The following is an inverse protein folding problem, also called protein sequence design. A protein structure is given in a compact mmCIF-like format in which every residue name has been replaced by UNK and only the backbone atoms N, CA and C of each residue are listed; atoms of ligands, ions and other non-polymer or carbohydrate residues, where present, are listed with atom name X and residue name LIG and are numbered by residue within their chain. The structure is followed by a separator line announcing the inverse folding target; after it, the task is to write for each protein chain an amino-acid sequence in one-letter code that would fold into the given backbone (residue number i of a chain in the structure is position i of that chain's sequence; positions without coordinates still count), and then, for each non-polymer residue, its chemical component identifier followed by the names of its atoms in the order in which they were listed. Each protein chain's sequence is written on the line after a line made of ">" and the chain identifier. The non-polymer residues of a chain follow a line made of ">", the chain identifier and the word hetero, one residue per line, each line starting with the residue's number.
data_IF_040569082077
#
_entry.id   IF_040569082077
#
_cell.length_a   1.000
_cell.length_b   1.000
_cell.length_c   1.000
_cell.angle_alpha   90.00
_cell.angle_beta   90.00
_cell.angle_gamma   90.00
#
_symmetry.space_group_name_H-M   'P 1'
#
loop_
_entity.id
_entity.type
_entity.pdbx_description
1 polymer ?
#
# COMPACT_ATOMS: atom_id res chain seq x y z
N UNK A 1 6.01 -9.78 12.20
CA UNK A 1 4.78 -9.71 10.91
C UNK A 1 4.29 -8.50 11.58
N UNK A 2 3.52 -7.54 10.71
CA UNK A 2 1.98 -6.91 11.61
C UNK A 2 0.99 -7.51 10.30
N UNK A 3 -0.38 -7.64 11.02
CA UNK A 3 -0.99 -7.98 10.45
C UNK A 3 -2.07 -7.18 10.51
N UNK A 4 -2.81 -6.32 9.04
CA UNK A 4 -3.10 -5.12 8.88
C UNK A 4 -4.66 -4.92 9.00
N UNK A 5 -5.45 -6.62 8.90
CA UNK A 5 -6.28 -6.83 8.57
C UNK A 5 -7.01 -8.35 8.99
N UNK A 6 -7.48 -8.51 10.12
CA UNK A 6 -7.75 -9.37 10.98
C UNK A 6 -8.87 -9.47 10.94
N UNK A 7 -9.18 -10.98 10.50
CA UNK A 7 -10.73 -10.98 9.80
C UNK A 7 -11.24 -10.80 9.11
N UNK A 8 -10.31 -10.29 8.36
CA UNK A 8 -10.50 -9.52 6.89
C UNK A 8 -11.02 -8.46 7.02
N UNK A 9 -11.29 -7.42 5.48
CA UNK A 9 -12.07 -6.01 5.17
C UNK A 9 -12.07 -5.89 3.66
N UNK A 10 -12.80 -5.03 3.21
CA UNK A 10 -12.95 -4.13 2.23
C UNK A 10 -11.76 -3.92 1.71
N UNK A 11 -11.96 -4.20 -0.01
CA UNK A 11 -10.69 -3.07 -0.72
C UNK A 11 -11.40 -2.85 -2.10
N UNK A 12 -10.90 -1.85 -2.73
CA UNK A 12 -11.40 -1.60 -3.88
C UNK A 12 -9.93 -1.50 -5.16
N UNK A 13 -9.79 -1.68 -6.21
CA UNK A 13 -9.27 -1.78 -7.31
C UNK A 13 -9.41 -0.50 -7.83
N UNK A 14 -8.56 0.18 -7.81
CA UNK A 14 -8.77 1.59 -8.46
C UNK A 14 -7.60 2.15 -9.39
N UNK A 15 -7.67 2.34 -10.47
CA UNK A 15 -7.14 2.59 -11.62
C UNK A 15 -6.70 3.96 -11.72
N UNK A 16 -7.72 5.13 -11.15
CA UNK A 16 -7.90 6.77 -10.79
C UNK A 16 -6.77 6.80 -9.60
N UNK A 17 -6.26 6.16 -8.90
CA UNK A 17 -5.43 6.35 -7.31
C UNK A 17 -4.24 5.64 -7.69
N UNK A 18 -3.28 6.65 -7.96
CA UNK A 18 -1.33 6.37 -7.88
C UNK A 18 -0.97 5.81 -7.00
N UNK A 19 -1.47 5.74 -5.63
CA UNK A 19 -1.22 5.37 -4.05
C UNK A 19 -1.61 3.75 -3.23
N UNK A 20 -1.16 3.06 -2.11
CA UNK A 20 -2.04 2.26 -1.66
C UNK A 20 -2.36 3.16 -0.43
N UNK A 21 -3.73 2.96 -0.20
CA UNK A 21 -4.27 3.41 0.48
C UNK A 21 -4.97 2.68 1.17
N UNK A 22 -5.15 3.02 2.82
CA UNK A 22 -5.63 1.88 3.83
C UNK A 22 -6.25 3.10 5.33
N UNK A 23 -7.05 2.14 6.26
CA UNK A 23 -7.33 2.46 7.70
C UNK A 23 -6.25 2.95 7.61
N UNK A 24 -6.33 3.99 9.17
CA UNK A 24 -4.92 4.63 10.03
C UNK A 24 -4.26 4.19 10.69
N UNK A 25 -4.87 2.92 11.52
CA UNK A 25 -4.06 2.00 12.22
C UNK A 25 -3.41 0.84 12.04
N UNK A 26 -3.72 0.80 10.98
CA UNK A 26 -2.89 -0.43 9.54
C UNK A 26 -1.99 0.11 9.05
N UNK A 27 -1.87 1.34 8.36
CA UNK A 27 -0.89 1.94 7.15
C UNK A 27 0.05 2.65 8.25
N UNK A 28 -0.37 3.53 9.68
CA UNK A 28 0.33 3.35 10.89
C UNK A 28 1.47 2.60 10.77
N UNK A 29 0.85 1.30 11.51
CA UNK A 29 1.66 -0.01 11.78
C UNK A 29 2.74 -0.39 11.10
N UNK A 30 2.00 -0.77 9.62
CA UNK A 30 3.07 -0.61 8.60
C UNK A 30 4.31 0.23 8.40
N UNK A 31 4.37 1.45 8.13
CA UNK A 31 5.06 2.35 8.50
C UNK A 31 5.75 2.71 9.43
N UNK A 32 5.40 2.47 10.64
CA UNK A 32 6.59 2.48 11.80
C UNK A 32 7.44 1.04 11.92
N UNK A 33 6.99 0.05 10.79
CA UNK A 33 7.92 -1.12 11.03
C UNK A 33 8.90 -1.14 9.77
N UNK A 34 8.80 -0.16 8.82
CA UNK A 34 9.64 0.33 7.87
C UNK A 34 10.48 1.73 8.25
N UNK A 35 10.30 1.74 9.58
CA UNK A 35 10.96 3.15 10.23
C UNK A 35 10.81 4.18 9.18
N UNK A 36 9.74 4.79 8.62
CA UNK A 36 9.29 6.03 7.96
C UNK A 36 9.18 6.33 8.77
N UNK A 37 9.82 8.30 8.38
CA UNK A 37 9.69 9.04 8.78
C UNK A 37 8.66 10.54 8.43
N UNK A 38 7.87 11.00 8.69
CA UNK A 38 6.66 12.13 8.32
C UNK A 38 7.78 13.68 8.02
N UNK A 39 7.26 13.75 6.63
CA UNK A 39 7.61 15.02 6.33
C UNK A 39 6.77 16.23 6.90
N UNK A 40 7.57 17.56 6.64
CA UNK A 40 5.94 18.46 7.12
C UNK A 40 5.02 18.95 6.01
N UNK A 41 5.09 18.10 4.38
CA UNK A 41 4.69 18.23 3.88
C UNK A 41 3.38 17.08 4.21
N UNK A 42 3.58 16.50 5.15
CA UNK A 42 2.05 14.83 5.46
C UNK A 42 2.98 13.53 4.34
N UNK A 43 4.16 13.48 4.27
CA UNK A 43 4.50 12.50 3.34
C UNK A 43 5.36 11.42 4.13
N UNK A 44 5.45 10.41 3.98
CA UNK A 44 6.57 9.30 4.57
C UNK A 44 7.35 8.89 3.90
N UNK A 45 8.77 9.24 4.19
CA UNK A 45 9.87 8.85 4.07
C UNK A 45 11.16 7.94 4.63
N UNK A 46 11.78 7.24 3.89
CA UNK A 46 13.16 6.19 4.72
C UNK A 46 14.06 6.11 3.95
N UNK A 47 15.13 5.72 4.02
CA UNK A 47 16.80 5.99 3.92
C UNK A 47 15.97 4.73 2.43
N UNK A 48 17.18 5.22 1.28
CA UNK A 48 16.99 4.95 0.06
C UNK A 48 17.98 3.83 0.34
N UNK A 49 18.78 4.03 1.36
CA UNK A 49 19.93 2.40 1.10
C UNK A 49 18.97 1.28 1.76
N UNK A 50 17.82 1.77 2.80
CA UNK A 50 17.41 0.70 3.50
C UNK A 50 16.37 -0.08 2.90
N UNK A 51 15.96 0.25 1.84
CA UNK A 51 14.76 -0.48 0.69
C UNK A 51 14.81 -1.77 0.45
N UNK A 52 15.90 -2.46 -0.17
CA UNK A 52 16.60 -3.60 -0.03
C UNK A 52 16.41 -4.60 0.88
N UNK A 53 16.48 -4.14 2.11
CA UNK A 53 16.06 -4.74 3.64
C UNK A 53 14.44 -4.40 4.11
N UNK A 54 13.75 -4.08 3.39
CA UNK A 54 12.34 -3.61 4.00
C UNK A 54 11.16 -4.83 3.34
N UNK A 55 10.18 -5.18 4.32
CA UNK A 55 9.53 -6.18 4.01
C UNK A 55 8.37 -6.09 2.66
N UNK A 56 8.09 -7.13 2.03
CA UNK A 56 6.88 -7.00 1.42
C UNK A 56 5.62 -6.60 1.95
N UNK A 57 4.70 -6.19 1.81
CA UNK A 57 3.35 -6.45 1.71
C UNK A 57 2.90 -7.57 0.79
N UNK A 58 1.87 -7.85 2.39
CA UNK A 58 1.48 -9.30 1.67
C UNK A 58 -0.08 -9.16 1.55
N UNK A 59 -0.68 -9.12 0.18
CA UNK A 59 -2.35 -8.97 0.44
C UNK A 59 -2.75 -10.80 -0.45
N UNK A 60 -3.43 -10.80 0.52
CA UNK A 60 -4.38 -12.02 0.64
C UNK A 60 -5.66 -11.96 -0.06
N UNK A 61 -6.40 -12.50 -1.02
CA UNK A 61 -7.33 -12.21 -1.63
C UNK A 61 -7.70 -13.21 -2.30
N UNK A 62 -9.17 -14.02 -1.57
CA UNK A 62 -9.65 -15.24 -1.82
C UNK A 62 -8.48 -16.27 -1.98
N UNK A 63 -7.55 -16.41 -0.36
CA UNK A 63 -6.73 -17.39 -0.33
C UNK A 63 -5.48 -17.29 -1.11
N UNK A 64 -5.34 -16.37 -1.84
CA UNK A 64 -4.19 -16.67 -2.57
C UNK A 64 -3.14 -15.02 -2.38
N UNK A 65 -1.90 -15.19 -2.23
CA UNK A 65 -0.83 -14.00 -1.73
C UNK A 65 -0.55 -13.37 -3.10
N UNK A 66 -0.51 -11.82 -2.67
CA UNK A 66 -0.11 -10.91 -3.87
C UNK A 66 1.25 -9.85 -3.25
N UNK A 67 2.00 -10.52 -3.18
CA UNK A 67 3.35 -9.97 -2.71
C UNK A 67 3.36 -8.48 -2.92
N UNK A 68 3.38 -7.03 -2.81
CA UNK A 68 4.12 -6.00 -2.74
C UNK A 68 5.41 -5.58 -2.60
N UNK A 69 6.68 -5.70 -3.24
CA UNK A 69 7.79 -5.67 -2.95
C UNK A 69 7.86 -4.07 -2.58
N UNK A 70 9.12 -4.06 -1.47
CA UNK A 70 9.33 -2.71 -1.19
C UNK A 70 9.91 -1.42 -2.54
N UNK A 71 10.19 -2.28 -3.61
CA UNK A 71 10.49 -1.29 -5.16
C UNK A 71 9.17 -0.74 -5.56
N UNK A 72 8.15 -1.79 -5.05
CA UNK A 72 7.00 -0.71 -5.56
C UNK A 72 6.17 -0.05 -4.57
N UNK A 73 6.27 -0.58 -3.34
CA UNK A 73 5.69 0.59 -2.82
C UNK A 73 6.88 2.20 -2.09
N UNK A 74 7.71 1.73 -2.34
CA UNK A 74 8.45 3.35 -2.24
C UNK A 74 9.00 3.13 -3.60
N UNK A 75 9.22 4.82 -3.63
CA UNK A 75 9.84 5.92 -4.46
C UNK A 75 10.82 6.46 -4.23
N UNK A 76 12.05 5.93 -5.48
CA UNK A 76 12.99 7.15 -5.21
C UNK A 76 13.07 8.30 -5.63
N UNK A 77 13.67 9.34 -4.36
CA UNK A 77 13.77 10.84 -4.86
C UNK A 77 14.75 11.77 -5.39
N UNK A 78 14.86 12.73 -5.40
CA UNK A 78 16.34 13.44 -5.91
C UNK A 78 17.64 12.88 -5.27
N UNK A 79 17.24 13.13 -4.11
CA UNK A 79 18.56 12.51 -3.05
C UNK A 79 18.78 11.47 -2.84
N UNK A 80 19.16 10.94 -1.24
CA UNK A 80 19.31 9.46 -0.59
C UNK A 80 17.88 9.36 0.34
N UNK A 81 16.61 10.17 -0.15
CA UNK A 81 15.31 10.07 0.48
C UNK A 81 14.51 8.95 -0.38
N UNK A 82 13.94 8.28 -0.19
CA UNK A 82 13.00 7.71 -0.69
C UNK A 82 11.44 7.74 0.22
N UNK A 83 10.68 7.38 -0.90
CA UNK A 83 8.96 7.79 -0.53
C UNK A 83 8.11 7.05 -0.63
N UNK A 84 7.22 6.92 0.35
CA UNK A 84 6.87 6.00 0.84
C UNK A 84 5.28 6.40 -0.14
N UNK A 85 4.53 5.21 -0.95
CA UNK A 85 3.48 5.49 -1.66
C UNK A 85 2.03 4.82 -0.78
N UNK A 86 2.13 4.85 0.31
CA UNK A 86 1.33 4.69 0.99
C UNK A 86 0.50 5.67 1.99
N UNK A 87 -0.26 6.04 1.59
CA UNK A 87 -1.42 6.71 2.30
C UNK A 87 -2.46 6.51 3.27
N UNK A 88 -2.73 7.01 4.53
CA UNK A 88 -3.65 6.89 5.59
C UNK A 88 -5.03 7.65 4.94
N UNK A 89 -5.94 6.75 4.50
CA UNK A 89 -7.10 6.93 4.65
C UNK A 89 -7.96 8.05 5.96
N UNK A 90 -8.19 9.07 6.29
CA UNK A 90 -8.60 9.67 7.41
C UNK A 90 -10.55 10.21 6.96
N UNK A 91 -10.87 9.25 5.54
CA UNK A 91 -11.97 9.90 5.13
C UNK A 91 -13.49 9.20 5.95
N UNK A 92 -14.53 9.59 6.50
CA UNK A 92 -15.57 8.73 6.82
C UNK A 92 -15.22 8.05 8.05
N UNK A 93 -16.86 7.08 8.36
CA UNK A 93 -16.23 6.07 8.92
C UNK A 93 -16.06 4.66 8.21
N UNK A 94 -16.52 4.74 7.10
CA UNK A 94 -16.19 3.50 6.04
C UNK A 94 -14.77 3.80 5.40
N UNK A 95 -13.85 2.63 5.55
CA UNK A 95 -12.57 3.09 5.15
C UNK A 95 -11.87 1.80 4.34
N UNK A 96 -11.97 1.44 3.01
CA UNK A 96 -11.67 0.23 2.66
C UNK A 96 -10.11 0.58 2.04
N UNK A 97 -9.23 -0.32 1.92
CA UNK A 97 -8.11 -0.05 0.93
C UNK A 97 -8.45 -0.04 -0.30
N UNK A 98 -7.61 0.57 -0.72
CA UNK A 98 -7.98 0.99 -2.37
C UNK A 98 -6.06 0.52 -2.77
N UNK A 99 -6.24 0.00 -3.63
CA UNK A 99 -5.23 -0.84 -4.53
C UNK A 99 -5.33 -0.10 -5.88
N UNK A 100 -4.13 0.97 -5.89
CA UNK A 100 -3.81 1.49 -7.24
C UNK A 100 -2.76 1.44 -7.97
N UNK A 101 -2.16 1.91 -8.30
CA UNK A 101 -1.19 1.85 -9.34
C UNK A 101 0.33 0.87 -8.36
N UNK A 102 0.20 1.51 -7.35
CA UNK A 102 1.36 0.33 -7.02
C UNK A 102 0.35 -0.87 -6.80
N UNK A 103 -0.01 -1.63 -6.40
CA UNK A 103 -0.90 -2.82 -7.20
C UNK A 103 -0.89 -3.27 -8.18
N UNK A 104 -1.52 -2.14 -9.14
CA UNK A 104 -2.01 -2.40 -10.24
C UNK A 104 -1.26 -2.83 -11.77
N UNK A 105 -0.07 -1.97 -11.06
CA UNK A 105 1.87 -2.18 -12.18
C UNK A 105 1.80 -3.59 -11.99
N UNK A 106 1.80 -4.60 -10.59
CA UNK A 106 2.24 -5.60 -10.45
C UNK A 106 1.14 -6.52 -10.99
N UNK A 107 0.32 -6.55 -11.24
CA UNK A 107 -0.83 -7.83 -11.11
C UNK A 107 -1.73 -6.66 -12.57
N UNK A 108 -1.54 -7.55 -13.99
CA UNK A 108 -2.46 -7.46 -14.85
C UNK A 108 -3.85 -7.82 -14.08
N UNK A 109 -4.96 -6.53 -14.24
CA UNK A 109 -6.25 -6.60 -13.74
C UNK A 109 -7.22 -6.85 -14.78
N UNK A 110 -8.27 -7.70 -14.56
CA UNK A 110 -9.48 -7.90 -15.73
C UNK A 110 -10.42 -7.37 -14.86
N UNK A 111 -11.17 -6.07 -15.46
CA UNK A 111 -12.62 -6.24 -14.87
C UNK A 111 -13.75 -6.39 -15.63
N UNK A 112 -14.30 -7.64 -15.40
CA UNK A 112 -15.03 -8.40 -15.82
C UNK A 112 -16.52 -8.02 -15.18
N UNK A 113 -17.44 -7.49 -16.32
CA UNK A 113 -18.75 -6.79 -15.77
C UNK A 113 -19.86 -7.85 -16.10
N UNK A 114 -19.43 -8.72 -17.27
CA UNK A 114 -20.79 -9.55 -17.26
C UNK A 114 -20.95 -11.21 -15.73
N UNK A 115 -19.74 -10.93 -15.48
CA UNK A 115 -19.79 -11.86 -14.28
C UNK A 115 -19.45 -11.12 -13.09
N UNK A 116 -19.52 -9.89 -12.68
CA UNK A 116 -19.24 -8.95 -11.74
C UNK A 116 -18.31 -9.48 -10.64
N UNK A 117 -16.82 -9.87 -11.19
CA UNK A 117 -15.50 -10.32 -10.76
C UNK A 117 -14.78 -9.12 -11.37
N UNK A 118 -13.61 -9.47 -10.69
CA UNK A 118 -12.35 -9.18 -10.64
C UNK A 118 -10.83 -10.56 -11.06
#
# INVERSE_FOLDING_TARGET
>A
MVVACPGGCQAIMDTGTSLLIGPPDPILNILKSINAQTTSTGEYIVSCDDVQSLPDIVFTINGVAYPVPASAYIRRGQTDICYSNLYIDTSGSFRPWVLGDVFLRLYFTVFDRANNRI
#
